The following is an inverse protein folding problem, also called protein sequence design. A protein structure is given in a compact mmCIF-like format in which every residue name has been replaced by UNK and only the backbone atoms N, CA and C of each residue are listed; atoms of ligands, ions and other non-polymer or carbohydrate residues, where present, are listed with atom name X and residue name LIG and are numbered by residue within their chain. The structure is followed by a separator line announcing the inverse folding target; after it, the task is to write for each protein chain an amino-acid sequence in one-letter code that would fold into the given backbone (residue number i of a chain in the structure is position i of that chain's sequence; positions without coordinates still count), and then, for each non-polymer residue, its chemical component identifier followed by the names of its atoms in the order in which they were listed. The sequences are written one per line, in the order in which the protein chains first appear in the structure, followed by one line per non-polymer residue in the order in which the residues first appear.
data_IF_434368082149
#
_entry.id   IF_434368082149
#
_cell.length_a   1.000
_cell.length_b   1.000
_cell.length_c   1.000
_cell.angle_alpha   90.00
_cell.angle_beta   90.00
_cell.angle_gamma   90.00
#
_symmetry.space_group_name_H-M   'P 1'
#
loop_
_entity.id
_entity.type
_entity.pdbx_description
1 polymer ?
#
# COMPACT_ATOMS: atom_id res chain seq x y z
N UNK A 1 -8.08 -17.49 9.18
CA UNK A 1 -7.23 -17.67 8.31
C UNK A 1 -6.29 -16.54 7.57
N UNK A 2 -7.14 -15.58 7.39
CA UNK A 2 -6.18 -14.72 6.58
C UNK A 2 -5.04 -13.54 7.19
N UNK A 3 -5.27 -13.45 8.03
CA UNK A 3 -4.71 -12.57 9.36
C UNK A 3 -3.65 -13.74 9.93
N UNK A 4 -3.58 -14.93 9.85
CA UNK A 4 -2.34 -15.65 10.02
C UNK A 4 -1.70 -15.56 8.81
N UNK A 5 -2.15 -15.81 7.63
CA UNK A 5 -1.46 -15.85 6.22
C UNK A 5 -0.66 -14.53 6.09
N UNK A 6 -1.34 -13.35 6.85
CA UNK A 6 -0.51 -12.30 6.35
C UNK A 6 0.42 -12.47 7.33
N UNK A 7 0.52 -12.36 8.96
CA UNK A 7 1.64 -12.66 9.43
C UNK A 7 2.61 -13.23 8.89
N UNK A 8 2.66 -14.66 8.61
CA UNK A 8 3.15 -14.79 7.60
C UNK A 8 3.80 -14.70 6.89
N UNK A 9 3.29 -14.51 5.49
CA UNK A 9 4.16 -13.86 4.82
C UNK A 9 4.70 -12.68 4.92
N UNK A 10 4.37 -11.45 6.21
CA UNK A 10 5.29 -10.66 6.71
C UNK A 10 6.40 -11.09 7.17
N UNK A 11 6.41 -12.12 7.40
CA UNK A 11 7.84 -13.39 8.26
C UNK A 11 8.76 -13.10 6.89
N UNK A 12 8.22 -13.48 5.85
CA UNK A 12 8.72 -14.18 5.01
C UNK A 12 9.49 -13.07 4.64
N UNK A 13 8.54 -12.21 4.06
CA UNK A 13 9.47 -10.94 3.58
C UNK A 13 10.36 -10.67 4.20
N UNK A 14 10.01 -10.38 5.74
CA UNK A 14 11.03 -9.69 6.77
C UNK A 14 12.09 -10.24 6.34
N UNK A 15 12.35 -11.75 6.29
CA UNK A 15 13.28 -12.42 5.86
C UNK A 15 13.98 -12.46 4.60
N UNK A 16 13.56 -12.50 3.52
CA UNK A 16 13.52 -12.02 2.17
C UNK A 16 14.17 -10.78 1.75
N UNK A 17 14.12 -9.76 2.20
CA UNK A 17 14.64 -8.73 2.53
C UNK A 17 16.00 -8.44 3.05
N UNK A 18 16.66 -9.26 3.92
CA UNK A 18 17.72 -9.38 4.30
C UNK A 18 18.55 -10.13 3.54
N UNK A 19 18.34 -11.16 2.90
CA UNK A 19 19.05 -11.79 1.54
C UNK A 19 19.15 -10.60 0.18
N UNK A 20 17.69 -10.06 -0.25
CA UNK A 20 17.58 -9.55 -1.32
C UNK A 20 18.24 -8.42 -1.29
N UNK A 21 18.58 -7.79 -0.10
CA UNK A 21 18.65 -5.72 -0.33
C UNK A 21 20.10 -5.92 0.62
N UNK A 22 21.46 -5.77 -0.14
CA UNK A 22 22.66 -5.38 -0.05
C UNK A 22 22.81 -4.56 1.48
N UNK A 23 21.48 -3.71 1.72
CA UNK A 23 21.73 -3.02 3.26
C UNK A 23 20.41 -1.94 3.10
N UNK A 24 19.76 -2.30 4.01
CA UNK A 24 18.45 -1.33 4.37
C UNK A 24 18.86 -0.65 5.39
N UNK A 25 18.29 0.73 5.50
CA UNK A 25 18.50 1.82 6.07
C UNK A 25 17.32 2.47 6.54
N UNK A 26 16.75 2.31 7.74
CA UNK A 26 15.65 2.95 7.95
C UNK A 26 15.51 4.09 8.84
N UNK A 27 15.58 5.56 8.65
CA UNK A 27 15.77 6.45 9.38
C UNK A 27 14.24 7.35 10.02
N UNK A 28 14.10 7.67 10.94
CA UNK A 28 13.03 8.47 11.30
C UNK A 28 11.49 7.77 11.65
N UNK A 29 11.98 6.59 12.33
CA UNK A 29 11.02 5.37 12.52
C UNK A 29 9.93 5.83 13.56
N UNK A 30 10.74 6.48 14.87
CA UNK A 30 10.62 7.33 15.47
C UNK A 30 9.59 8.12 15.38
N UNK A 31 9.23 8.21 14.29
CA UNK A 31 8.22 9.80 14.22
C UNK A 31 7.22 9.51 13.80
N UNK A 32 6.64 7.93 13.57
CA UNK A 32 5.92 7.26 13.03
C UNK A 32 4.67 7.51 14.23
N UNK A 33 3.58 8.02 14.20
CA UNK A 33 2.64 8.30 15.19
C UNK A 33 2.41 7.07 15.81
N UNK A 34 2.46 6.73 17.39
CA UNK A 34 1.87 5.51 17.76
C UNK A 34 0.62 5.58 18.48
N UNK A 35 -0.57 6.67 17.71
CA UNK A 35 -1.59 6.62 18.18
C UNK A 35 -2.26 7.21 16.79
N UNK A 36 -3.47 6.84 16.42
CA UNK A 36 -4.44 7.20 14.89
C UNK A 36 -3.80 6.84 13.73
N UNK A 37 -4.41 6.86 13.06
CA UNK A 37 -4.53 6.72 11.54
C UNK A 37 -3.20 6.76 10.94
N UNK A 38 -2.43 6.21 10.00
CA UNK A 38 -1.33 6.84 9.14
C UNK A 38 -1.91 6.19 8.10
N UNK A 39 -1.27 7.73 7.01
CA UNK A 39 -1.17 7.54 5.17
C UNK A 39 0.43 7.57 4.90
N UNK A 40 0.52 6.56 4.97
CA UNK A 40 2.14 6.11 4.11
C UNK A 40 2.08 6.30 2.55
N UNK A 41 3.03 7.74 2.15
CA UNK A 41 2.66 8.07 0.80
C UNK A 41 4.62 8.24 0.37
N UNK A 42 4.67 6.76 0.30
CA UNK A 42 6.45 6.60 -0.39
C UNK A 42 6.22 7.13 -2.12
N UNK A 43 7.56 7.78 -2.57
CA UNK A 43 7.76 7.15 -3.91
C UNK A 43 7.84 6.15 -4.52
N UNK A 44 7.21 5.54 -5.71
CA UNK A 44 7.33 4.53 -6.37
C UNK A 44 8.25 3.92 -7.78
N UNK A 45 9.51 3.75 -7.51
CA UNK A 45 10.45 3.84 -8.55
C UNK A 45 10.64 2.46 -8.44
N UNK A 46 10.68 1.68 -7.34
CA UNK A 46 10.74 -0.53 -7.35
C UNK A 46 9.65 -1.44 -7.92
N UNK A 47 8.32 -0.28 -7.79
CA UNK A 47 7.26 -0.98 -8.30
C UNK A 47 6.32 -2.05 -7.11
N UNK A 48 7.13 -3.16 -7.07
CA UNK A 48 6.26 -4.46 -6.20
C UNK A 48 7.14 -4.08 -5.07
N UNK A 49 8.74 -3.93 -4.84
CA UNK A 49 9.39 -3.74 -3.86
C UNK A 49 9.20 -2.64 -2.76
N UNK A 50 8.89 -1.39 -3.39
CA UNK A 50 8.18 -0.47 -2.49
C UNK A 50 7.49 -0.84 -1.66
N UNK A 51 6.04 -1.43 -1.65
CA UNK A 51 5.00 -1.68 -0.79
C UNK A 51 5.56 -2.59 0.25
N UNK A 52 6.72 -3.54 -0.49
CA UNK A 52 6.76 -4.67 0.81
C UNK A 52 7.97 -3.90 1.69
N UNK A 53 8.72 -3.10 1.21
CA UNK A 53 9.74 -2.16 2.06
C UNK A 53 8.96 -1.98 3.30
N UNK A 54 8.16 -0.99 2.98
CA UNK A 54 7.40 0.06 3.78
C UNK A 54 6.15 -1.13 4.46
N UNK A 55 5.64 -2.27 3.93
CA UNK A 55 4.89 -2.83 4.81
C UNK A 55 5.71 -4.02 5.90
N UNK A 56 6.81 -4.13 5.65
CA UNK A 56 8.02 -4.59 6.71
C UNK A 56 8.60 -3.78 7.20
N UNK A 57 8.68 -2.62 7.54
CA UNK A 57 9.49 -1.08 7.96
C UNK A 57 8.49 -0.60 9.09
N UNK A 58 7.25 -0.83 8.40
CA UNK A 58 6.51 0.54 9.08
C UNK A 58 5.93 -0.06 10.33
N UNK A 59 6.21 -0.82 10.87
CA UNK A 59 6.18 -1.71 12.73
C UNK A 59 4.94 -1.85 13.01
N UNK A 60 3.69 -1.78 11.79
CA UNK A 60 2.42 -2.21 11.93
C UNK A 60 1.88 -2.81 10.48
N UNK A 61 0.28 -3.28 10.84
CA UNK A 61 -0.15 -3.82 9.72
C UNK A 61 -0.25 -2.40 8.79
N UNK A 62 -0.11 -2.82 7.16
CA UNK A 62 -0.62 -1.47 6.88
C UNK A 62 -2.01 -2.23 5.38
N UNK A 63 -2.64 -0.79 5.13
CA UNK A 63 -3.84 -1.21 4.07
C UNK A 63 -3.51 -0.65 2.92
N UNK A 64 -2.79 -1.12 1.78
CA UNK A 64 -2.62 -0.44 0.28
C UNK A 64 -3.62 -0.31 -0.49
N UNK A 65 -3.90 1.05 -1.02
CA UNK A 65 -4.67 0.96 -2.40
C UNK A 65 -3.65 0.45 -3.65
N UNK A 66 -4.61 -0.64 -4.45
CA UNK A 66 -3.57 -0.92 -5.43
C UNK A 66 -4.58 -0.71 -6.63
N UNK A 67 -4.30 -1.02 -8.08
CA UNK A 67 -5.07 -0.77 -8.95
C UNK A 67 -5.93 -1.77 -9.09
N UNK A 68 -7.28 -1.46 -9.71
CA UNK A 68 -8.45 -2.00 -9.66
C UNK A 68 -8.31 -3.34 -10.30
N UNK A 69 -7.63 -3.37 -11.28
CA UNK A 69 -7.33 -4.28 -13.00
C UNK A 69 -7.27 -5.71 -12.17
N UNK A 70 -6.61 -6.06 -11.03
CA UNK A 70 -5.92 -7.13 -10.17
C UNK A 70 -6.90 -7.83 -9.53
N UNK A 71 -8.11 -7.16 -9.52
CA UNK A 71 -9.16 -7.79 -8.17
C UNK A 71 -10.36 -8.48 -9.30
N UNK A 72 -10.61 -9.31 -8.69
CA UNK A 72 -11.82 -9.70 -9.09
C UNK A 72 -11.53 -11.44 -10.07
N UNK A 73 -10.23 -11.92 -9.70
CA UNK A 73 -9.48 -12.86 -10.58
C UNK A 73 -9.04 -14.05 -9.42
N UNK A 74 -8.50 -14.89 -9.87
CA UNK A 74 -8.50 -16.38 -9.20
C UNK A 74 -7.44 -16.11 -8.08
N UNK A 75 -6.67 -14.52 -7.42
CA UNK A 75 -6.15 -14.51 -6.56
C UNK A 75 -7.17 -12.88 -5.83
N UNK A 76 -7.83 -12.90 -5.78
CA UNK A 76 -8.69 -12.10 -4.38
C UNK A 76 -8.38 -12.67 -3.21
N UNK A 77 -8.61 -13.80 -3.09
CA UNK A 77 -8.57 -14.18 -1.99
C UNK A 77 -7.23 -13.78 -0.99
N UNK A 78 -6.15 -13.50 -1.90
CA UNK A 78 -4.81 -13.27 -1.26
C UNK A 78 -4.56 -12.06 -1.30
N UNK A 79 -5.17 -11.08 -2.42
CA UNK A 79 -5.47 -9.83 -2.22
C UNK A 79 -6.24 -9.28 -0.97
N UNK A 80 -6.84 -9.84 -0.92
CA UNK A 80 -7.68 -9.33 0.69
C UNK A 80 -6.76 -9.75 1.86
N UNK A 81 -5.89 -11.31 1.56
CA UNK A 81 -5.12 -11.20 2.85
C UNK A 81 -3.88 -10.72 3.28
N UNK A 82 -3.78 -9.94 1.99
CA UNK A 82 -2.57 -8.90 2.11
C UNK A 82 -3.25 -7.19 2.28
N UNK A 83 -4.39 -7.18 2.93
CA UNK A 83 -5.08 -6.01 2.71
C UNK A 83 -4.78 -5.24 1.74
N UNK A 84 -5.11 -5.46 0.97
CA UNK A 84 -5.01 -4.20 -0.83
C UNK A 84 -6.37 -4.00 -1.02
N UNK A 85 -6.91 -3.24 -1.10
CA UNK A 85 -8.19 -2.19 -1.59
C UNK A 85 -7.54 -1.83 -2.64
N UNK A 86 -9.01 -1.97 -4.24
CA UNK A 86 -8.89 -1.40 -5.31
C UNK A 86 -8.88 0.05 -5.29
N UNK A 87 -8.60 0.72 -6.38
CA UNK A 87 -8.38 1.75 -6.17
C UNK A 87 -8.45 2.07 -7.88
N UNK A 88 -10.00 2.46 -8.30
CA UNK A 88 -9.68 3.16 -10.02
C UNK A 88 -9.53 4.33 -10.58
N UNK A 89 -8.83 3.98 -11.47
CA UNK A 89 -8.33 5.29 -11.83
C UNK A 89 -9.25 6.13 -13.68
N UNK A 90 -9.19 7.43 -13.85
CA UNK A 90 -9.99 7.92 -15.05
C UNK A 90 -9.56 6.68 -16.03
N UNK A 91 -8.19 6.14 -16.45
CA UNK A 91 -7.88 5.22 -16.94
C UNK A 91 -8.85 3.88 -17.66
N UNK A 92 -9.50 3.76 -16.49
CA UNK A 92 -10.27 2.35 -15.98
C UNK A 92 -11.53 2.18 -16.35
N UNK A 93 -11.90 3.76 -16.81
CA UNK A 93 -12.92 4.17 -17.30
C UNK A 93 -14.02 5.25 -16.48
N UNK A 94 -14.63 6.31 -16.47
CA UNK A 94 -15.29 7.11 -16.09
C UNK A 94 -15.98 6.51 -15.14
N UNK A 95 -17.37 5.52 -15.78
CA UNK A 95 -18.07 4.71 -15.09
C UNK A 95 -17.61 4.04 -13.92
N UNK A 96 -16.11 3.50 -13.82
CA UNK A 96 -15.70 2.69 -12.64
C UNK A 96 -15.61 3.58 -11.43
N UNK A 97 -14.90 4.89 -11.92
CA UNK A 97 -14.96 5.84 -10.85
C UNK A 97 -15.76 5.87 -9.98
N UNK A 98 -17.15 5.54 -9.81
CA UNK A 98 -18.40 5.98 -9.23
C UNK A 98 -18.10 4.50 -7.53
N UNK A 99 -17.58 3.50 -8.33
CA UNK A 99 -16.74 2.37 -7.40
C UNK A 99 -16.02 2.68 -6.20
N UNK A 100 -14.95 4.19 -6.70
CA UNK A 100 -14.76 4.54 -5.44
C UNK A 100 -15.09 5.14 -4.28
N UNK A 101 -16.48 5.50 -4.13
CA UNK A 101 -16.86 5.93 -3.35
C UNK A 101 -16.95 5.01 -2.22
N UNK A 102 -17.36 3.70 -2.33
CA UNK A 102 -17.34 2.72 -1.25
C UNK A 102 -15.76 2.12 -0.53
N UNK A 103 -14.49 2.54 -1.60
CA UNK A 103 -13.26 2.22 -1.13
C UNK A 103 -13.29 3.38 -0.28
N UNK A 104 -13.66 4.76 -0.69
CA UNK A 104 -12.91 5.74 0.33
C UNK A 104 -13.31 5.78 1.90
N UNK A 105 -15.04 5.77 1.34
CA UNK A 105 -15.52 5.10 2.90
C UNK A 105 -14.80 4.21 3.75
N UNK A 106 -14.65 2.96 3.21
CA UNK A 106 -13.32 1.91 3.94
C UNK A 106 -12.23 2.24 4.38
N UNK A 107 -11.49 3.26 3.50
CA UNK A 107 -10.50 4.07 3.90
C UNK A 107 -10.66 4.89 5.13
N UNK A 108 -11.72 5.81 4.93
CA UNK A 108 -12.07 6.87 6.29
C UNK A 108 -12.63 6.01 7.63
N UNK A 109 -13.08 4.43 7.51
CA UNK A 109 -12.86 3.95 8.60
C UNK A 109 -11.81 2.81 9.09
N UNK A 110 -10.85 2.67 8.29
CA UNK A 110 -9.60 2.51 8.62
C UNK A 110 -8.96 2.99 9.31
N UNK A 111 -8.72 4.44 8.69
CA UNK A 111 -7.76 5.36 9.43
C UNK A 111 -8.85 5.67 10.83
N UNK A 112 -9.94 5.80 10.90
CA UNK A 112 -10.99 5.91 11.87
C UNK A 112 -11.26 5.43 13.02
N UNK A 113 -10.36 4.18 12.80
CA UNK A 113 -9.99 2.99 13.82
C UNK A 113 -8.44 3.03 14.50
N UNK A 114 -8.01 3.81 13.58
CA UNK A 114 -6.26 4.24 14.22
C UNK A 114 -5.40 3.62 13.43
N UNK A 115 -6.29 2.37 12.01
CA UNK A 115 -5.00 1.33 11.27
C UNK A 115 -4.40 2.13 10.10
N UNK A 116 -3.47 1.49 10.13
CA UNK A 116 -2.42 2.40 8.86
C UNK A 116 -2.78 1.98 7.30
N UNK A 117 -2.61 3.59 6.67
CA UNK A 117 -2.84 3.07 4.85
C UNK A 117 -1.40 2.85 4.35
N UNK A 118 -1.52 2.97 3.14
CA UNK A 118 -0.37 2.95 2.11
C UNK A 118 -0.82 3.63 0.77
N UNK A 119 -0.52 4.53 0.03
CA UNK A 119 -0.91 5.12 -1.11
C UNK A 119 0.79 5.52 -1.87
N UNK A 120 0.23 5.23 -2.93
CA UNK A 120 1.34 5.89 -3.85
C UNK A 120 1.02 7.28 -4.86
N UNK A 121 1.45 8.02 -4.32
CA UNK A 121 0.76 9.46 -4.61
C UNK A 121 1.04 9.72 -6.11
N UNK A 122 2.15 9.31 -6.87
CA UNK A 122 2.70 9.22 -7.86
C UNK A 122 1.35 8.76 -9.04
N UNK A 123 0.98 8.08 -8.63
CA UNK A 123 -0.48 6.81 -9.17
C UNK A 123 0.01 6.31 -10.46
N UNK A 124 1.36 6.03 -10.34
CA UNK A 124 2.31 5.13 -10.93
C UNK A 124 3.62 4.72 -10.83
N UNK A 125 4.37 3.20 -11.10
CA UNK A 125 5.30 3.69 -10.80
C UNK A 125 6.31 3.95 -11.99
N UNK A 126 7.88 4.25 -11.75
CA UNK A 126 8.81 4.53 -12.75
C UNK A 126 10.16 4.20 -12.52
N UNK A 127 10.93 4.58 -13.78
CA UNK A 127 12.11 4.32 -13.43
C UNK A 127 13.11 5.39 -13.34
N UNK A 128 12.70 6.54 -13.63
CA UNK A 128 13.69 7.98 -13.41
C UNK A 128 13.89 7.73 -11.74
N UNK A 129 15.31 8.29 -11.17
CA UNK A 129 15.50 8.73 -9.72
C UNK A 129 15.29 9.86 -9.44
N UNK A 130 14.44 10.24 -9.83
CA UNK A 130 13.57 11.38 -9.06
C UNK A 130 12.12 11.96 -8.75
N UNK A 131 11.52 12.27 -7.95
CA UNK A 131 10.12 12.40 -7.88
C UNK A 131 9.06 12.93 -8.83
N UNK A 132 7.76 12.07 -9.24
CA UNK A 132 7.13 12.52 -10.32
C UNK A 132 5.97 13.43 -9.62
N UNK A 133 4.90 14.24 -10.55
CA UNK A 133 4.52 15.12 -10.50
C UNK A 133 3.60 13.70 -9.13
N UNK A 134 2.43 14.50 -8.08
CA UNK A 134 1.30 14.25 -7.47
C UNK A 134 0.43 13.85 -8.05
N UNK A 135 -0.54 13.16 -8.18
CA UNK A 135 -1.92 12.75 -8.62
C UNK A 135 -2.39 13.83 -8.19
N UNK A 136 -3.57 13.90 -9.33
CA UNK A 136 -4.62 15.10 -8.64
C UNK A 136 -5.68 14.40 -7.39
N UNK A 137 -5.92 14.84 -6.71
CA UNK A 137 -6.56 14.46 -5.54
C UNK A 137 -6.10 13.56 -4.66
N UNK A 138 -4.29 13.20 -4.31
CA UNK A 138 -3.63 12.69 -3.66
C UNK A 138 -2.30 13.88 -2.80
N UNK A 139 -2.70 15.08 -3.49
CA UNK A 139 -1.82 16.33 -3.49
C UNK A 139 -2.53 17.50 -2.33
#
# INVERSE_FOLDING_TARGET
MKALFYKIILLLLKNYNRFYFRRIRIYGQEHIPKKGGVIFSPNHQGAFLDPLLVGTSCGSKVTSLTRSDVFGGPFQWFLDALKMLPVYRIRDGYSSLRKNAEIFDRCHQILGKGDHMMMFSEGSHHNEYYLQRLSKGSS
#
